data_IF_753745258498
#
_entry.id   IF_753745258498
#
_cell.length_a   1.000
_cell.length_b   1.000
_cell.length_c   1.000
_cell.angle_alpha   90.00
_cell.angle_beta   90.00
_cell.angle_gamma   90.00
#
_symmetry.space_group_name_H-M   'P 1'
#
loop_
_entity.id
_entity.type
_entity.pdbx_description
1 polymer ?
#
# COMPACT_ATOMS: atom_id res chain seq x y z
N UNK A 1 -52.18 -47.02 0.40
CA UNK A 1 -51.22 -47.33 1.08
C UNK A 1 -50.10 -46.81 1.00
N UNK A 2 -48.71 -46.52 1.92
CA UNK A 2 -47.43 -45.80 1.88
C UNK A 2 -46.84 -46.48 0.55
N UNK A 3 -45.72 -45.49 0.15
CA UNK A 3 -44.71 -45.46 0.75
C UNK A 3 -43.70 -45.78 -0.58
N UNK A 4 -42.53 -44.55 -1.21
CA UNK A 4 -41.57 -43.35 -0.14
C UNK A 4 -40.72 -43.20 -1.36
N UNK A 5 -40.53 -42.05 -0.91
CA UNK A 5 -38.58 -41.50 -1.40
C UNK A 5 -38.52 -40.87 -2.84
N UNK A 6 -38.26 -39.67 -3.22
CA UNK A 6 -37.25 -39.64 -4.66
C UNK A 6 -35.59 -40.11 -3.90
N UNK A 7 -34.67 -40.46 -4.59
CA UNK A 7 -33.05 -40.37 -4.45
C UNK A 7 -32.61 -39.18 -5.53
N UNK A 8 -32.38 -38.48 -4.96
CA UNK A 8 -31.17 -38.24 -5.41
C UNK A 8 -30.29 -37.74 -6.84
N UNK A 9 -30.41 -36.90 -7.10
CA UNK A 9 -28.83 -36.01 -7.42
C UNK A 9 -28.02 -36.47 -8.53
N UNK A 10 -27.99 -36.50 -10.06
CA UNK A 10 -26.73 -36.11 -10.89
C UNK A 10 -26.85 -35.25 -11.52
N UNK A 11 -26.64 -34.02 -11.33
CA UNK A 11 -26.49 -33.31 -12.24
C UNK A 11 -25.30 -33.09 -12.59
N UNK A 12 -25.78 -33.95 -13.76
CA UNK A 12 -24.44 -34.30 -14.82
C UNK A 12 -24.14 -32.72 -15.79
N UNK A 13 -22.79 -32.72 -15.63
CA UNK A 13 -21.95 -31.51 -16.36
C UNK A 13 -22.16 -29.99 -16.60
N UNK A 14 -21.98 -29.54 -15.22
CA UNK A 14 -21.66 -28.01 -14.86
C UNK A 14 -20.51 -28.95 -14.86
N UNK A 15 -19.60 -28.72 -16.33
CA UNK A 15 -18.12 -28.94 -15.77
C UNK A 15 -18.04 -27.56 -15.09
N UNK A 16 -17.42 -27.78 -13.76
CA UNK A 16 -16.58 -26.70 -12.53
C UNK A 16 -15.37 -26.53 -13.36
N UNK A 17 -15.64 -24.92 -14.54
CA UNK A 17 -15.07 -24.16 -14.81
C UNK A 17 -14.26 -23.87 -13.08
N UNK A 18 -13.62 -24.51 -12.69
CA UNK A 18 -12.79 -23.74 -11.55
C UNK A 18 -11.83 -22.01 -11.75
N UNK A 19 -13.18 -21.16 -12.12
CA UNK A 19 -12.58 -20.00 -12.38
C UNK A 19 -11.75 -19.59 -11.06
N UNK A 20 -10.72 -19.95 -11.78
CA UNK A 20 -9.25 -19.78 -10.85
C UNK A 20 -9.52 -18.54 -10.56
N UNK A 21 -9.75 -17.85 -9.35
CA UNK A 21 -10.04 -16.49 -8.86
C UNK A 21 -9.68 -15.60 -9.54
N UNK A 22 -9.94 -15.09 -10.27
CA UNK A 22 -9.15 -13.81 -10.97
C UNK A 22 -7.48 -13.52 -10.35
N UNK A 23 -6.46 -13.74 -10.46
CA UNK A 23 -5.48 -12.89 -9.78
C UNK A 23 -6.07 -11.70 -9.99
N UNK A 24 -6.42 -11.02 -9.42
CA UNK A 24 -6.93 -9.77 -9.86
C UNK A 24 -5.41 -8.57 -9.72
N UNK A 25 -4.69 -8.17 -10.75
CA UNK A 25 -3.98 -7.36 -10.69
C UNK A 25 -4.59 -5.83 -11.10
N UNK A 26 -4.33 -5.30 -9.72
CA UNK A 26 -5.00 -3.82 -10.00
C UNK A 26 -3.84 -2.87 -10.22
N UNK A 27 -4.12 -1.82 -11.07
CA UNK A 27 -3.23 -0.62 -10.90
C UNK A 27 -2.62 -0.06 -9.46
N UNK A 28 -1.64 0.58 -9.84
CA UNK A 28 -1.43 1.54 -8.77
C UNK A 28 -2.29 2.29 -8.04
N UNK A 29 -3.67 3.41 -8.98
CA UNK A 29 -4.48 3.66 -8.50
C UNK A 29 -5.48 3.06 -7.33
N UNK A 30 -5.77 1.90 -8.28
CA UNK A 30 -7.06 0.78 -7.64
C UNK A 30 -6.25 -0.01 -6.45
N UNK A 31 -5.05 -0.04 -6.51
CA UNK A 31 -4.28 -0.51 -5.13
C UNK A 31 -4.41 0.42 -3.97
N UNK A 32 -4.05 1.62 -4.66
CA UNK A 32 -4.02 2.55 -3.70
C UNK A 32 -5.26 2.95 -2.81
N UNK A 33 -6.62 3.48 -3.53
CA UNK A 33 -7.79 3.02 -3.12
C UNK A 33 -8.57 1.47 -2.52
N UNK A 34 -7.80 0.43 -2.66
CA UNK A 34 -7.94 -1.02 -2.23
C UNK A 34 -6.98 -0.75 -0.48
N UNK A 35 -6.00 -0.42 -0.48
CA UNK A 35 -5.41 -0.13 0.56
C UNK A 35 -5.68 1.08 1.69
N UNK A 36 -7.06 2.03 0.61
CA UNK A 36 -7.07 2.95 1.88
C UNK A 36 -6.04 3.99 1.73
N UNK A 37 -5.19 4.15 1.16
CA UNK A 37 -3.95 5.59 0.86
C UNK A 37 -3.89 6.00 -0.21
N UNK A 38 -3.55 7.37 -0.31
CA UNK A 38 -3.23 8.20 -1.37
C UNK A 38 -1.90 7.22 -2.51
N UNK A 39 -2.33 7.47 -3.80
CA UNK A 39 -1.54 6.59 -4.77
C UNK A 39 -0.05 7.51 -4.72
N UNK A 40 0.32 8.46 -4.35
CA UNK A 40 1.34 9.39 -4.18
C UNK A 40 2.69 8.39 -2.97
N UNK A 41 1.56 8.01 -1.86
CA UNK A 41 2.19 7.46 -0.44
C UNK A 41 2.64 5.93 -1.05
N UNK A 42 1.50 5.36 -1.62
CA UNK A 42 1.93 3.96 -1.84
C UNK A 42 3.33 4.10 -3.22
N UNK A 43 3.29 5.10 -4.11
CA UNK A 43 4.32 5.58 -4.57
C UNK A 43 6.01 5.61 -3.70
N UNK A 44 5.44 6.56 -2.89
CA UNK A 44 6.66 6.92 -2.45
C UNK A 44 7.58 5.22 -1.19
N UNK A 45 6.06 4.65 -0.91
CA UNK A 45 6.43 3.59 0.11
C UNK A 45 7.39 2.37 -1.08
N UNK A 46 6.69 2.52 -2.46
CA UNK A 46 7.60 1.65 -3.58
C UNK A 46 9.08 2.26 -3.70
N UNK A 47 9.32 3.23 -3.92
CA UNK A 47 10.91 3.87 -3.88
C UNK A 47 11.55 3.47 -2.93
N UNK A 48 10.97 3.55 -1.55
CA UNK A 48 11.54 2.97 -0.60
C UNK A 48 11.96 1.82 0.01
N UNK A 49 11.48 0.96 -1.15
CA UNK A 49 11.55 -0.84 -0.72
C UNK A 49 10.63 -0.84 1.02
N UNK A 50 9.81 -0.05 1.07
CA UNK A 50 8.99 -0.32 2.53
C UNK A 50 7.45 -0.41 2.11
N UNK A 51 7.07 -0.31 0.81
CA UNK A 51 5.37 -0.80 0.22
C UNK A 51 5.50 -2.28 -0.14
N UNK A 52 4.20 -2.80 -0.80
CA UNK A 52 4.09 -3.93 -1.44
C UNK A 52 4.60 -4.09 -2.78
N UNK A 53 5.09 -5.23 -2.86
CA UNK A 53 5.62 -6.33 -4.13
C UNK A 53 5.33 -5.75 -5.20
N UNK A 54 5.39 -5.02 -6.22
CA UNK A 54 4.46 -5.36 -7.54
C UNK A 54 4.72 -6.25 -8.19
N UNK A 55 3.60 -6.96 -8.35
CA UNK A 55 3.71 -8.52 -8.65
C UNK A 55 4.17 -8.56 -10.98
N UNK A 56 3.37 -7.70 -11.07
CA UNK A 56 3.74 -7.24 -12.80
C UNK A 56 4.26 -5.79 -12.31
N UNK A 57 4.73 -5.60 -13.96
CA UNK A 57 4.95 -4.24 -14.50
C UNK A 57 4.41 -4.34 -16.12
N UNK A 58 3.09 -3.43 -16.09
CA UNK A 58 2.60 -2.95 -17.65
C UNK A 58 3.10 -1.74 -18.30
N UNK A 59 4.23 -2.08 -18.75
CA UNK A 59 5.51 -1.03 -19.23
C UNK A 59 6.00 -0.17 -17.99
N UNK A 60 5.24 0.96 -17.81
CA UNK A 60 6.13 1.83 -16.66
C UNK A 60 4.96 1.90 -15.32
N UNK A 61 4.48 1.26 -15.88
CA UNK A 61 2.93 1.49 -14.40
C UNK A 61 3.29 -0.26 -13.80
N UNK A 62 3.41 0.29 -12.14
CA UNK A 62 3.38 -1.07 -11.44
C UNK A 62 1.93 -1.82 -11.24
N UNK A 63 1.90 -2.61 -11.63
CA UNK A 63 0.49 -3.91 -11.33
C UNK A 63 0.72 -4.39 -9.49
N UNK A 64 -0.05 -4.81 -9.07
CA UNK A 64 -0.14 -5.41 -7.62
C UNK A 64 -1.24 -6.23 -7.54
N UNK A 65 -0.88 -7.38 -7.13
CA UNK A 65 -1.61 -8.20 -6.83
C UNK A 65 -2.43 -8.17 -5.21
N UNK A 66 -3.92 -8.33 -5.55
CA UNK A 66 -4.75 -8.29 -4.37
C UNK A 66 -4.05 -8.75 -3.05
N UNK A 67 -3.44 -10.64 -3.59
CA UNK A 67 -2.99 -10.95 -2.19
C UNK A 67 -1.49 -10.52 -1.60
N UNK A 68 -0.51 -9.89 -2.53
CA UNK A 68 0.41 -9.24 -2.32
C UNK A 68 0.22 -7.77 -1.07
N UNK A 69 -0.95 -7.24 -1.74
CA UNK A 69 -1.46 -6.12 -0.84
C UNK A 69 -2.33 -6.47 0.22
N UNK A 70 -3.07 -7.67 0.76
CA UNK A 70 -3.86 -8.81 1.54
C UNK A 70 -2.11 -8.90 2.48
N UNK A 71 -1.53 -9.34 1.96
CA UNK A 71 -0.47 -9.66 2.61
C UNK A 71 0.57 -8.60 3.56
N UNK A 72 0.78 -7.03 2.69
CA UNK A 72 1.34 -6.01 3.16
C UNK A 72 0.12 -5.28 4.39
N UNK A 73 -1.07 -5.56 4.07
CA UNK A 73 -1.79 -5.16 5.23
C UNK A 73 -1.85 -5.71 6.80
N UNK A 74 -1.44 -7.04 6.64
CA UNK A 74 -1.45 -8.34 7.58
C UNK A 74 -0.17 -7.81 8.44
N UNK A 75 1.11 -7.03 7.73
CA UNK A 75 2.65 -7.11 7.56
C UNK A 75 2.45 -5.83 8.66
N UNK A 76 1.65 -4.98 8.19
CA UNK A 76 1.26 -3.63 8.62
C UNK A 76 0.74 -3.35 10.44
N UNK A 77 -0.42 -4.49 10.17
CA UNK A 77 -0.68 -4.62 11.21
C UNK A 77 -0.57 -5.54 12.50
N UNK A 78 0.28 -6.56 11.90
CA UNK A 78 0.94 -7.16 13.21
C UNK A 78 2.17 -6.06 13.52
N UNK A 79 3.03 -5.67 12.49
CA UNK A 79 3.60 -4.48 13.14
C UNK A 79 3.27 -3.41 14.17
N UNK A 80 2.25 -3.03 14.02
CA UNK A 80 1.40 -2.45 14.86
C UNK A 80 1.32 -2.91 16.13
N UNK A 81 1.50 -4.52 16.66
CA UNK A 81 0.51 -5.11 17.28
C UNK A 81 -1.04 -5.58 17.85
N UNK A 82 -1.66 -5.15 16.40
CA UNK A 82 -2.69 -5.12 16.72
C UNK A 82 -3.28 -6.64 16.31
N UNK A 83 -4.41 -7.03 16.92
CA UNK A 83 -5.34 -8.32 17.08
C UNK A 83 -5.78 -8.49 16.04
N UNK A 84 -5.52 -9.48 15.53
CA UNK A 84 -6.28 -9.64 14.04
C UNK A 84 -7.32 -10.01 14.29
N UNK A 85 -8.18 -10.06 15.45
CA UNK A 85 -9.93 -9.30 15.75
C UNK A 85 -10.39 -7.89 15.31
N UNK A 86 -9.31 -6.94 15.84
CA UNK A 86 -9.39 -5.46 15.32
C UNK A 86 -9.32 -5.66 14.63
N UNK A 87 -8.19 -5.95 13.55
CA UNK A 87 -7.92 -6.15 12.41
C UNK A 87 -9.35 -6.36 11.44
N UNK A 88 -9.87 -7.66 11.54
CA UNK A 88 -11.03 -7.64 11.21
C UNK A 88 -12.26 -6.58 11.05
N UNK A 89 -12.47 -6.27 12.33
CA UNK A 89 -13.49 -5.29 12.41
C UNK A 89 -13.03 -3.78 11.39
N UNK A 90 -11.71 -3.34 12.13
CA UNK A 90 -11.94 -1.94 10.82
C UNK A 90 -11.74 -1.83 9.77
N UNK A 91 -11.29 -3.40 9.03
CA UNK A 91 -11.35 -4.10 7.79
C UNK A 91 -12.95 -4.06 7.37
N UNK A 92 -13.70 -4.56 8.03
CA UNK A 92 -15.22 -4.87 7.42
C UNK A 92 -15.90 -3.18 7.70
N UNK A 93 -15.55 -2.67 8.55
CA UNK A 93 -16.02 -1.28 8.73
C UNK A 93 -15.60 -0.12 7.90
N UNK A 94 -14.44 -0.69 7.21
CA UNK A 94 -13.98 0.20 6.12
C UNK A 94 -14.25 -0.19 4.55
N UNK A 95 -14.39 -1.51 4.43
CA UNK A 95 -15.45 -2.45 3.79
C UNK A 95 -16.99 -1.18 3.49
N UNK A 96 -17.78 -1.18 4.43
CA UNK A 96 -18.95 -1.18 4.72
C UNK A 96 -18.84 0.40 3.79
N UNK A 97 -18.20 1.57 4.41
CA UNK A 97 -17.34 2.66 3.83
C UNK A 97 -17.89 2.74 2.73
N UNK A 98 -16.35 1.74 1.37
CA UNK A 98 -16.51 2.05 0.37
C UNK A 98 -17.86 1.08 -0.04
N UNK A 99 -18.62 -0.04 0.25
CA UNK A 99 -19.62 -0.03 -0.31
C UNK A 99 -20.70 1.11 -0.02
N UNK A 100 -20.76 1.83 0.71
CA UNK A 100 -21.66 2.51 0.94
C UNK A 100 -22.13 3.39 -0.36
N UNK A 101 -23.32 3.73 -0.53
CA UNK A 101 -23.97 4.68 -1.90
C UNK A 101 -23.45 5.39 -2.20
N UNK A 102 -23.46 6.37 -1.35
CA UNK A 102 -22.39 8.01 -0.75
C UNK A 102 -20.95 7.70 -1.63
N UNK A 103 -20.27 6.60 -1.87
CA UNK A 103 -18.63 6.85 -1.93
C UNK A 103 -18.81 7.17 -3.18
N UNK A 104 -19.32 7.49 -4.33
CA UNK A 104 -19.56 8.17 -5.64
C UNK A 104 -19.68 9.48 -5.31
N UNK A 105 -18.84 10.33 -6.02
CA UNK A 105 -18.86 11.93 -6.30
C UNK A 105 -20.03 12.03 -7.17
N UNK A 106 -20.52 13.21 -7.16
CA UNK A 106 -21.80 13.60 -8.51
C UNK A 106 -21.41 13.33 -9.93
N UNK A 107 -20.02 13.05 -9.97
CA UNK A 107 -19.83 12.93 -11.43
C UNK A 107 -19.80 10.99 -11.76
N UNK A 108 -20.34 10.23 -10.60
CA UNK A 108 -19.76 8.73 -11.05
C UNK A 108 -18.81 8.41 -10.74
N UNK A 109 -17.42 9.49 -10.38
CA UNK A 109 -16.26 8.76 -9.65
C UNK A 109 -16.05 8.53 -7.88
N UNK A 110 -15.35 7.66 -7.70
CA UNK A 110 -15.24 7.12 -6.09
C UNK A 110 -14.81 8.17 -5.42
N UNK A 111 -15.28 8.69 -4.50
CA UNK A 111 -14.94 9.50 -3.71
C UNK A 111 -13.64 8.91 -3.15
N UNK A 112 -12.88 9.86 -2.87
CA UNK A 112 -11.35 9.24 -2.30
C UNK A 112 -11.38 9.03 -1.10
N UNK A 113 -11.76 8.09 -0.58
CA UNK A 113 -11.89 7.77 0.53
C UNK A 113 -10.54 7.21 1.48
N UNK A 114 -10.20 7.74 2.27
CA UNK A 114 -8.91 7.52 2.30
C UNK A 114 -8.84 6.83 4.44
N UNK A 115 -8.26 5.88 4.68
CA UNK A 115 -8.49 5.45 5.74
C UNK A 115 -7.99 5.66 6.72
N UNK A 116 -8.17 6.29 7.72
CA UNK A 116 -6.98 7.24 8.82
C UNK A 116 -6.00 5.59 9.18
N UNK A 117 -7.31 4.86 9.60
CA UNK A 117 -5.64 3.29 10.22
C UNK A 117 -4.42 3.39 9.33
N UNK A 118 -5.12 2.84 7.86
CA UNK A 118 -3.98 2.85 6.83
C UNK A 118 -2.66 3.89 6.89
N UNK A 119 -3.29 5.33 7.38
CA UNK A 119 -2.29 6.65 6.77
C UNK A 119 -1.83 6.32 7.83
N UNK A 120 -2.28 6.13 9.11
CA UNK A 120 -1.19 6.39 10.67
C UNK A 120 -0.38 5.00 10.43
N UNK A 121 -0.58 3.58 9.91
CA UNK A 121 0.64 2.80 9.86
C UNK A 121 1.05 2.78 8.45
N UNK A 122 0.61 3.34 7.21
CA UNK A 122 1.85 3.73 6.15
C UNK A 122 3.05 4.67 6.49
N UNK A 123 2.10 5.83 7.25
CA UNK A 123 3.45 7.06 8.00
C UNK A 123 4.58 6.26 8.81
N UNK A 124 4.06 5.69 9.84
CA UNK A 124 5.57 4.92 10.73
C UNK A 124 6.20 4.75 9.65
N UNK A 125 6.06 3.28 9.49
CA UNK A 125 6.67 2.48 7.86
C UNK A 125 7.24 3.53 7.31
N UNK A 126 7.09 4.80 6.75
CA UNK A 126 7.61 5.42 5.96
C UNK A 126 8.81 6.24 6.58
N UNK A 127 8.40 6.75 7.99
CA UNK A 127 9.16 7.57 9.02
C UNK A 127 10.71 6.52 9.02
N UNK A 128 10.14 5.16 9.23
CA UNK A 128 10.93 4.30 10.07
C UNK A 128 12.01 3.92 8.55
N UNK A 129 11.39 3.98 7.49
CA UNK A 129 12.16 3.61 6.08
C UNK A 129 12.83 4.95 5.87
N UNK A 130 12.18 5.83 5.97
CA UNK A 130 13.08 7.40 5.77
C UNK A 130 13.88 7.81 6.66
N UNK A 131 14.11 7.78 7.75
CA UNK A 131 15.28 7.85 9.22
C UNK A 131 16.53 7.83 8.74
N UNK A 132 17.12 6.41 8.20
CA UNK A 132 18.02 6.41 7.81
C UNK A 132 19.03 7.52 6.62
N UNK A 133 17.76 7.31 5.65
CA UNK A 133 18.01 8.15 4.01
C UNK A 133 18.28 9.85 4.69
N UNK A 134 17.20 10.15 5.99
CA UNK A 134 17.32 11.72 6.42
C UNK A 134 18.92 11.90 7.06
N UNK A 135 19.25 10.64 7.98
CA UNK A 135 20.57 11.07 8.73
C UNK A 135 21.64 10.70 7.53
N UNK A 136 21.65 9.78 6.64
CA UNK A 136 22.70 10.10 5.63
C UNK A 136 22.93 11.53 4.85
N UNK A 137 21.53 12.18 4.38
CA UNK A 137 21.57 13.71 4.52
C UNK A 137 22.23 14.69 5.15
N UNK A 138 21.78 14.52 6.33
CA UNK A 138 22.27 15.24 7.32
C UNK A 138 23.71 14.91 7.65
N UNK A 139 24.48 14.16 7.57
CA UNK A 139 25.82 13.44 7.05
C UNK A 139 26.03 14.09 6.08
N UNK A 140 25.77 14.02 4.87
CA UNK A 140 26.38 14.48 3.67
C UNK A 140 26.39 15.94 3.71
N UNK A 141 25.34 16.81 4.24
CA UNK A 141 25.06 17.97 4.69
C UNK A 141 25.92 18.78 5.41
N UNK A 142 26.46 18.73 6.45
CA UNK A 142 27.11 18.84 7.08
C UNK A 142 28.90 18.46 6.95
N UNK A 143 29.07 17.26 6.42
CA UNK A 143 30.38 16.78 5.73
C UNK A 143 30.30 17.91 4.46
N UNK A 144 29.51 18.83 3.67
CA UNK A 144 29.86 19.77 2.58
C UNK A 144 30.11 20.86 3.42
N UNK A 145 29.54 21.13 4.15
CA UNK A 145 29.21 22.27 4.92
C UNK A 145 30.78 23.02 5.63
N UNK A 146 31.62 21.58 6.14
CA UNK A 146 32.73 21.83 6.59
C UNK A 146 33.57 21.77 5.35
N UNK A 147 33.38 20.95 4.36
CA UNK A 147 34.29 21.51 3.35
C UNK A 147 34.40 22.26 2.52
N UNK A 148 33.10 23.34 2.21
CA UNK A 148 33.00 24.23 2.06
C UNK A 148 33.29 25.16 2.63
N UNK A 149 33.60 25.28 3.81
CA UNK A 149 34.21 26.10 5.27
C UNK A 149 35.85 26.28 5.10
N UNK A 150 36.20 25.39 4.65
CA UNK A 150 37.62 24.56 4.38
C UNK A 150 38.32 25.51 3.08
N UNK A 151 37.34 25.83 1.97
CA UNK A 151 38.13 26.33 0.33
C UNK A 151 37.96 27.49 0.44
N UNK A 152 37.44 28.85 1.28
CA UNK A 152 36.69 29.93 0.78
C UNK A 152 37.65 30.93 1.65
N UNK A 153 38.29 30.66 2.77
CA UNK A 153 39.01 30.56 4.19
C UNK A 153 40.62 30.92 3.67
N UNK A 154 41.13 29.82 2.77
CA UNK A 154 41.98 29.95 2.28
C UNK A 154 42.44 30.63 1.14
N UNK A 155 41.29 30.58 0.51
CA UNK A 155 41.57 31.67 -0.71
C UNK A 155 40.71 33.19 -0.14
N UNK A 156 40.60 33.33 0.87
CA UNK A 156 40.27 35.26 1.72
C UNK A 156 41.57 35.12 1.99
N UNK A 157 42.40 34.08 2.40
CA UNK A 157 43.84 34.76 3.31
C UNK A 157 44.89 34.80 1.90
N UNK A 158 44.79 33.81 1.44
CA UNK A 158 45.69 34.04 -0.09
C UNK A 158 45.62 35.52 -0.84
N UNK A 159 44.31 35.95 -1.18
CA UNK A 159 44.01 37.00 -1.60
C UNK A 159 44.45 38.42 -0.68
N UNK A 160 44.49 38.31 0.55
CA UNK A 160 45.07 39.56 1.41
C UNK A 160 46.51 39.49 1.63
N UNK A 161 47.23 38.61 1.31
CA UNK A 161 48.51 39.11 1.57
C UNK A 161 49.34 38.81 0.39
#
# INVERSE_FOLDING_TARGET
MSGLTPPDGANDGLATVHVFPLRRMLSLDDAALYLGIPARRLRMLGRLNAGPRPAARNGRTPMYRVEDLDRYVTLLYGRARISAAEEARQRQDWRGRIAAPGALDARGRRVRMIDPCMQALTLDVLVSAGGPMGLKLLFASGLGLIFLSHTPVMWRLYAML
#
